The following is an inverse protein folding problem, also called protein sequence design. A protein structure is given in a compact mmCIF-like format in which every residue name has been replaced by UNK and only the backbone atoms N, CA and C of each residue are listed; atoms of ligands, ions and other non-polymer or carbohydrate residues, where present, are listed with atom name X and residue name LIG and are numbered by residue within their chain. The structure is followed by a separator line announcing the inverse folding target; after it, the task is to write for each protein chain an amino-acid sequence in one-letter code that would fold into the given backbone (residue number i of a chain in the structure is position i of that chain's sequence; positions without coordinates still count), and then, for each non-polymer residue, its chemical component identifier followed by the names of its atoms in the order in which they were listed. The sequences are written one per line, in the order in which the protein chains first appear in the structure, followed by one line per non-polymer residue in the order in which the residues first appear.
data_IF_344537984239
#
_entry.id   IF_344537984239
#
_cell.length_a   1.000
_cell.length_b   1.000
_cell.length_c   1.000
_cell.angle_alpha   90.00
_cell.angle_beta   90.00
_cell.angle_gamma   90.00
#
_symmetry.space_group_name_H-M   'P 1'
#
loop_
_entity.id
_entity.type
_entity.pdbx_description
1 polymer ?
#
# COMPACT_ATOMS: atom_id res chain seq x y z
N UNK A 1 1.05 -10.93 -9.34
CA UNK A 1 0.19 -9.88 -9.24
C UNK A 1 -0.28 -9.57 -10.59
N UNK A 2 -1.69 -9.53 -10.56
CA UNK A 2 -2.32 -8.62 -11.99
C UNK A 2 -2.80 -7.31 -12.51
N UNK A 3 -2.86 -7.35 -13.21
CA UNK A 3 -3.30 -5.80 -14.28
C UNK A 3 -5.27 -5.52 -13.57
N UNK A 4 -5.56 -4.60 -13.49
CA UNK A 4 -6.80 -4.75 -12.81
C UNK A 4 -7.79 -3.10 -13.81
N UNK A 5 -8.63 -3.76 -14.44
CA UNK A 5 -9.03 -2.79 -15.65
C UNK A 5 -9.74 -2.05 -14.85
N UNK A 6 -9.95 -1.55 -13.78
CA UNK A 6 -11.30 -0.76 -12.81
C UNK A 6 -11.22 -0.19 -11.73
N UNK A 7 -10.77 0.67 -10.49
CA UNK A 7 -10.56 0.33 -9.19
C UNK A 7 -9.64 -0.34 -8.48
N UNK A 8 -9.48 -0.42 -7.94
CA UNK A 8 -8.50 -1.38 -7.00
C UNK A 8 -6.98 -0.58 -6.67
N UNK A 9 -7.18 1.02 -6.11
CA UNK A 9 -6.28 1.61 -6.01
C UNK A 9 -5.70 1.14 -4.48
N UNK A 10 -4.56 1.10 -4.27
CA UNK A 10 -4.04 1.89 -2.71
C UNK A 10 -3.82 3.05 -2.32
N UNK A 11 -4.57 3.71 -1.61
CA UNK A 11 -4.45 4.79 -1.08
C UNK A 11 -4.16 5.28 0.16
N UNK A 12 -3.75 6.10 0.13
CA UNK A 12 -3.31 7.01 0.91
C UNK A 12 -4.03 8.25 1.81
N UNK A 13 -4.85 8.06 2.41
CA UNK A 13 -6.15 8.83 2.64
C UNK A 13 -5.53 10.43 3.09
N UNK A 14 -4.49 10.60 3.88
CA UNK A 14 -3.92 11.62 4.78
C UNK A 14 -2.78 12.56 3.97
N UNK A 15 -2.25 11.29 2.78
CA UNK A 15 -1.35 12.22 1.80
C UNK A 15 -2.47 12.19 0.62
N UNK A 16 -3.57 11.97 0.40
CA UNK A 16 -4.34 12.20 -0.97
C UNK A 16 -3.90 11.84 -1.89
N UNK A 17 -3.33 10.44 -1.90
CA UNK A 17 -2.43 9.56 -3.17
C UNK A 17 -3.10 8.47 -3.67
N UNK A 18 -3.57 8.33 -4.96
CA UNK A 18 -3.65 7.01 -4.77
C UNK A 18 -2.94 6.39 -6.59
N UNK A 19 -2.74 5.08 -5.74
CA UNK A 19 -1.34 4.45 -6.51
C UNK A 19 -2.37 3.14 -7.44
N UNK A 20 -2.63 2.97 -8.44
CA UNK A 20 -3.13 2.33 -9.31
C UNK A 20 -2.38 1.03 -9.65
N UNK A 21 -2.98 0.06 -9.56
CA UNK A 21 -1.87 -1.47 -9.88
C UNK A 21 -1.57 -1.70 -11.32
N UNK A 22 -0.29 -1.68 -11.44
CA UNK A 22 0.19 -2.29 -12.48
C UNK A 22 0.85 -3.52 -12.27
N UNK A 23 0.72 -4.39 -13.16
CA UNK A 23 1.14 -5.65 -12.99
C UNK A 23 2.95 -5.78 -12.89
N UNK A 24 3.48 -6.40 -12.06
CA UNK A 24 4.91 -6.09 -11.65
C UNK A 24 5.45 -5.24 -11.03
N UNK A 25 4.51 -4.00 -10.85
CA UNK A 25 5.18 -2.95 -10.08
C UNK A 25 4.92 -3.35 -8.92
N UNK A 26 5.99 -2.30 -7.83
CA UNK A 26 5.80 -2.68 -6.28
C UNK A 26 5.86 -0.99 -6.02
N UNK A 27 5.21 -0.87 -4.99
CA UNK A 27 4.73 0.62 -4.00
C UNK A 27 5.56 0.08 -2.80
N UNK A 28 6.30 0.90 -2.10
CA UNK A 28 7.23 0.71 -1.13
C UNK A 28 7.00 2.34 0.00
N UNK A 29 6.92 2.07 1.05
CA UNK A 29 6.67 3.50 2.08
C UNK A 29 6.96 2.68 3.47
N UNK A 30 7.65 4.07 4.50
CA UNK A 30 7.94 3.13 5.45
C UNK A 30 6.64 3.74 6.93
N UNK A 31 6.60 2.49 7.44
CA UNK A 31 5.24 3.61 8.16
C UNK A 31 6.01 3.78 10.04
N UNK A 32 6.69 4.37 9.73
CA UNK A 32 7.64 4.89 11.20
C UNK A 32 8.15 6.04 10.43
N UNK A 33 8.73 6.87 11.49
CA UNK A 33 9.41 8.06 11.48
C UNK A 33 10.78 7.61 11.97
N UNK A 34 12.18 8.22 11.42
CA UNK A 34 13.21 7.60 11.74
C UNK A 34 13.65 7.78 13.45
N UNK A 35 12.41 8.16 14.11
CA UNK A 35 12.34 8.26 15.69
C UNK A 35 12.02 6.71 16.77
N UNK A 36 11.53 6.22 15.43
CA UNK A 36 10.79 4.55 15.40
C UNK A 36 9.07 5.21 15.96
N UNK A 37 8.60 6.13 16.05
CA UNK A 37 7.39 6.46 16.03
C UNK A 37 6.64 6.02 14.39
N UNK A 38 4.86 5.97 15.31
CA UNK A 38 4.25 5.65 13.71
C UNK A 38 4.07 6.50 12.91
N UNK A 39 4.16 6.99 11.50
CA UNK A 39 3.74 7.81 10.92
C UNK A 39 2.31 7.27 10.24
N UNK A 40 0.75 8.47 10.77
CA UNK A 40 -0.23 8.22 10.63
C UNK A 40 -0.44 9.00 9.03
N UNK A 41 0.39 9.32 8.39
CA UNK A 41 0.20 10.26 6.87
C UNK A 41 0.32 9.05 5.95
N UNK A 42 1.25 7.58 6.38
CA UNK A 42 0.97 6.62 5.36
C UNK A 42 0.00 5.59 5.87
N UNK A 43 -0.96 5.75 6.91
CA UNK A 43 -2.23 4.87 6.39
C UNK A 43 -3.02 5.05 4.94
N UNK A 44 -2.83 3.65 4.49
CA UNK A 44 -3.42 3.33 3.32
C UNK A 44 -4.47 2.28 3.21
N UNK A 45 -5.64 2.14 2.49
CA UNK A 45 -6.15 0.93 2.23
C UNK A 45 -6.70 0.64 0.85
N UNK A 46 -6.71 -0.66 0.44
CA UNK A 46 -7.14 -0.92 -0.80
C UNK A 46 -8.56 -0.84 -1.16
N UNK A 47 -8.85 0.37 -2.41
CA UNK A 47 -9.97 0.64 -3.06
C UNK A 47 -10.95 -0.25 -3.50
N UNK A 48 -11.79 -0.59 -3.54
CA UNK A 48 -12.73 -1.99 -4.79
C UNK A 48 -12.23 -1.96 -5.87
N UNK A 49 -12.39 -3.24 -6.36
CA UNK A 49 -11.79 -3.28 -7.49
C UNK A 49 -13.19 -3.58 -8.21
N UNK A 50 -13.56 -2.33 -8.86
CA UNK A 50 -14.86 -2.24 -9.93
C UNK A 50 -14.94 -3.42 -11.22
N UNK A 51 -14.04 -3.24 -11.41
CA UNK A 51 -13.63 -4.49 -12.82
C UNK A 51 -12.22 -5.44 -12.63
N UNK A 52 -12.43 -7.10 -12.79
CA UNK A 52 -11.29 -7.53 -12.80
C UNK A 52 -10.97 -8.28 -11.66
N UNK A 53 -10.09 -8.05 -11.17
CA UNK A 53 -9.18 -9.04 -9.92
C UNK A 53 -7.41 -8.63 -9.93
N UNK A 54 -7.53 -8.01 -8.19
CA UNK A 54 -6.54 -7.69 -7.66
C UNK A 54 -5.74 -8.72 -6.91
N UNK A 55 -4.14 -8.70 -7.69
CA UNK A 55 -3.60 -10.32 -6.74
C UNK A 55 -2.48 -8.87 -6.21
N UNK A 56 -2.11 -8.69 -4.97
CA UNK A 56 -1.15 -8.65 -4.75
C UNK A 56 -0.26 -9.44 -3.67
N UNK A 57 0.96 -8.80 -3.01
CA UNK A 57 2.16 -10.20 -2.55
C UNK A 57 2.39 -8.80 -1.68
N UNK A 58 2.03 -8.52 -0.05
CA UNK A 58 2.41 -7.91 0.70
C UNK A 58 4.01 -8.73 1.67
N UNK A 59 5.18 -7.74 2.13
CA UNK A 59 5.94 -7.76 2.67
C UNK A 59 6.19 -6.64 3.70
N UNK A 60 6.12 -7.18 4.69
CA UNK A 60 6.19 -6.39 6.11
C UNK A 60 7.72 -6.64 6.54
N UNK A 61 8.11 -5.87 6.70
CA UNK A 61 9.57 -5.26 7.67
C UNK A 61 9.53 -4.70 8.66
N UNK A 62 10.26 -5.67 9.74
CA UNK A 62 10.13 -5.04 11.28
C UNK A 62 10.95 -4.46 11.82
N UNK A 63 11.01 -3.06 12.42
CA UNK A 63 12.04 -2.95 13.04
C UNK A 63 12.45 -4.26 14.30
N UNK A 64 13.95 -4.08 14.28
CA UNK A 64 14.15 -5.49 15.64
C UNK A 64 13.86 -5.38 16.91
N UNK A 65 12.95 -6.33 17.34
CA UNK A 65 12.57 -6.23 18.51
C UNK A 65 10.72 -6.17 18.67
N UNK A 66 10.00 -5.82 17.44
CA UNK A 66 8.80 -5.88 17.37
C UNK A 66 8.18 -7.65 16.65
N UNK A 67 8.10 -8.41 17.14
CA UNK A 67 8.03 -9.58 17.37
C UNK A 67 6.91 -10.31 18.40
#
# INVERSE_FOLDING_TARGET
MSDVAQGGATVFTELGLSVFPVKGAAVFWLNLHPSGEGDLATRHAACPVLRGSKWVCNKWIHQGGQE
#
